data_IF_749262200545
#
_entry.id   IF_749262200545
#
_cell.length_a   1.000
_cell.length_b   1.000
_cell.length_c   1.000
_cell.angle_alpha   90.00
_cell.angle_beta   90.00
_cell.angle_gamma   90.00
#
_symmetry.space_group_name_H-M   'P 1'
#
loop_
_entity.id
_entity.type
_entity.pdbx_description
1 polymer ?
#
# COMPACT_ATOMS: atom_id res chain seq x y z
N UNK A 1 -5.15 2.87 16.38
CA UNK A 1 -6.06 3.28 16.22
C UNK A 1 -5.57 3.93 14.78
N UNK A 2 -5.91 3.06 13.41
CA UNK A 2 -5.70 3.26 12.27
C UNK A 2 -6.63 4.92 11.85
N UNK A 3 -6.40 5.73 11.44
CA UNK A 3 -7.00 7.21 11.81
C UNK A 3 -7.66 7.10 10.54
N UNK A 4 -9.13 7.81 11.13
CA UNK A 4 -10.23 8.37 10.50
C UNK A 4 -10.33 9.42 9.61
N UNK A 5 -9.17 9.12 9.00
CA UNK A 5 -8.83 9.98 8.01
C UNK A 5 -9.75 9.90 6.53
N UNK A 6 -10.66 10.79 6.19
CA UNK A 6 -11.55 10.78 5.10
C UNK A 6 -10.90 10.55 3.72
N UNK A 7 -9.59 10.96 3.82
CA UNK A 7 -9.02 11.08 2.47
C UNK A 7 -7.82 9.90 1.97
N UNK A 8 -7.65 9.35 0.89
CA UNK A 8 -6.69 8.17 -0.08
C UNK A 8 -5.32 8.88 1.23
N UNK A 9 -4.98 7.05 1.19
CA UNK A 9 -3.24 7.37 1.61
C UNK A 9 -2.65 6.93 1.00
N UNK A 10 -1.62 8.02 0.32
CA UNK A 10 -0.14 7.59 -0.23
C UNK A 10 0.80 6.87 0.45
N UNK A 11 1.00 6.64 1.55
CA UNK A 11 1.91 5.94 2.80
C UNK A 11 1.85 4.78 3.04
N UNK A 12 2.67 3.47 2.79
CA UNK A 12 2.76 2.04 3.01
C UNK A 12 3.76 2.14 3.98
N UNK A 13 3.10 1.37 4.87
CA UNK A 13 3.39 0.49 6.31
C UNK A 13 3.46 -0.66 5.92
N UNK A 14 4.85 -1.04 5.97
CA UNK A 14 5.28 -2.32 6.09
C UNK A 14 5.36 -3.13 7.69
N UNK A 15 4.71 -3.89 8.51
CA UNK A 15 4.89 -5.09 9.07
C UNK A 15 6.34 -5.38 9.40
N UNK A 16 7.13 -5.22 10.49
CA UNK A 16 8.15 -5.78 10.68
C UNK A 16 8.59 -6.68 11.76
N UNK A 17 8.45 -8.31 11.46
CA UNK A 17 7.73 -9.28 12.49
C UNK A 17 8.99 -9.36 13.86
N UNK A 18 10.36 -9.17 12.98
CA UNK A 18 11.21 -9.35 14.21
C UNK A 18 11.28 -7.77 14.98
N UNK A 19 11.05 -6.85 14.44
CA UNK A 19 10.86 -5.62 15.42
C UNK A 19 9.69 -5.41 16.05
N UNK A 20 8.89 -5.77 15.46
CA UNK A 20 7.56 -6.16 16.38
C UNK A 20 6.92 -4.69 15.84
N UNK A 21 6.98 -4.10 14.99
CA UNK A 21 6.24 -2.81 14.67
C UNK A 21 6.46 -2.23 13.43
N UNK A 22 5.60 -1.48 13.13
CA UNK A 22 5.30 -0.73 11.42
C UNK A 22 6.44 0.15 11.15
N UNK A 23 6.84 -0.32 9.36
CA UNK A 23 7.71 0.87 9.36
C UNK A 23 7.15 1.44 8.27
N UNK A 24 7.75 3.07 7.99
CA UNK A 24 7.38 3.24 6.40
C UNK A 24 8.02 2.75 5.12
N UNK A 25 7.27 2.49 4.30
CA UNK A 25 7.98 2.01 2.99
C UNK A 25 8.07 3.04 2.25
N UNK A 26 8.70 2.50 0.90
CA UNK A 26 8.12 3.35 -0.33
C UNK A 26 6.86 3.94 -0.39
N UNK A 27 6.19 5.13 -0.23
CA UNK A 27 5.10 5.68 -0.50
C UNK A 27 4.39 5.38 -2.07
N UNK A 28 2.99 4.99 -2.18
CA UNK A 28 2.34 4.68 -3.42
C UNK A 28 2.74 6.36 -4.17
N UNK A 29 3.06 6.36 -5.68
CA UNK A 29 2.62 7.79 -6.14
C UNK A 29 1.33 7.90 -6.21
N UNK A 30 0.05 7.28 -6.26
CA UNK A 30 -1.39 7.70 -6.39
C UNK A 30 -1.76 7.41 -4.68
N UNK A 31 -1.78 8.17 -4.18
CA UNK A 31 -2.65 7.93 -2.71
C UNK A 31 -3.70 7.37 -2.97
N UNK A 32 -4.63 6.79 -2.66
CA UNK A 32 -5.86 5.55 -3.16
C UNK A 32 -6.67 4.95 -1.42
N UNK A 33 -7.44 4.57 -2.04
CA UNK A 33 -8.54 3.41 -0.99
C UNK A 33 -9.07 2.43 -1.47
N UNK A 34 -9.78 1.38 -0.63
CA UNK A 34 -10.32 0.48 -1.03
C UNK A 34 -10.18 -0.11 -2.25
N UNK A 35 -8.66 -0.55 -2.79
CA UNK A 35 -8.09 -1.06 -3.71
C UNK A 35 -8.06 -2.20 -3.64
N UNK A 36 -7.28 -3.07 -4.59
CA UNK A 36 -7.26 -4.56 -4.55
C UNK A 36 -5.71 -4.76 -4.82
N UNK A 37 -5.53 -5.90 -3.74
CA UNK A 37 -4.05 -6.24 -3.12
C UNK A 37 -3.85 -7.64 -4.09
N UNK A 38 -2.62 -7.89 -4.73
CA UNK A 38 -2.06 -8.81 -5.60
C UNK A 38 -0.55 -9.35 -4.68
N UNK A 39 -0.45 -10.06 -4.31
CA UNK A 39 1.23 -10.16 -3.69
C UNK A 39 1.65 -11.68 -5.00
N UNK A 40 2.77 -11.55 -5.16
CA UNK A 40 3.38 -12.38 -5.75
C UNK A 40 4.74 -12.29 -5.28
N UNK A 41 6.09 -13.25 -5.44
CA UNK A 41 7.11 -13.72 -5.00
C UNK A 41 7.76 -12.40 -4.78
N UNK A 42 7.65 -11.63 -6.02
CA UNK A 42 8.74 -10.65 -6.31
C UNK A 42 8.14 -9.05 -5.93
N UNK A 43 6.85 -9.00 -5.79
CA UNK A 43 6.16 -7.77 -6.24
C UNK A 43 5.10 -7.77 -5.67
N UNK A 44 3.85 -6.55 -4.67
CA UNK A 44 2.74 -6.49 -4.97
C UNK A 44 1.98 -5.24 -5.51
N UNK A 45 0.98 -5.92 -6.24
CA UNK A 45 0.18 -5.15 -6.81
C UNK A 45 -1.01 -4.78 -6.68
N UNK A 46 -1.02 -3.30 -6.51
CA UNK A 46 -2.01 -2.58 -6.16
C UNK A 46 -2.76 -1.89 -7.35
N UNK A 47 -4.04 -2.54 -7.32
CA UNK A 47 -5.10 -2.44 -8.75
C UNK A 47 -6.34 -1.16 -8.42
N UNK A 48 -6.59 -0.35 -8.83
CA UNK A 48 -7.29 0.31 -8.52
C UNK A 48 -7.85 0.89 -7.55
N UNK A 49 -9.17 1.22 -7.23
CA UNK A 49 -9.09 2.01 -5.89
C UNK A 49 -10.14 3.59 -6.00
N UNK A 50 -10.01 4.30 -5.05
CA UNK A 50 -10.79 5.64 -4.90
C UNK A 50 -9.40 6.53 -4.39
N UNK A 51 -9.06 7.45 -5.31
CA UNK A 51 -8.13 8.50 -5.18
C UNK A 51 -9.31 9.74 -5.21
N UNK A 52 -9.22 10.67 -5.97
CA UNK A 52 -10.02 11.81 -6.16
C UNK A 52 -11.30 11.55 -6.87
N UNK A 53 -11.67 9.94 -7.13
CA UNK A 53 -12.55 9.69 -7.64
C UNK A 53 -12.19 7.91 -8.11
N UNK A 54 -13.20 6.98 -8.70
CA UNK A 54 -12.75 5.50 -9.10
C UNK A 54 -11.19 5.60 -9.60
N UNK A 55 -10.51 5.01 -9.38
CA UNK A 55 -9.24 4.84 -10.08
C UNK A 55 -9.07 3.94 -10.95
N UNK A 56 -8.34 3.53 -11.64
CA UNK A 56 -8.12 2.25 -12.80
C UNK A 56 -6.98 2.39 -12.68
N UNK A 57 -5.94 3.00 -12.09
CA UNK A 57 -4.62 2.69 -11.97
C UNK A 57 -4.07 1.80 -11.31
N UNK A 58 -3.36 0.54 -11.54
CA UNK A 58 -2.36 -0.29 -11.57
C UNK A 58 -0.92 0.13 -10.99
N UNK A 59 -0.22 -0.40 -9.41
CA UNK A 59 0.62 0.08 -9.30
C UNK A 59 1.45 -1.48 -8.69
N UNK A 60 2.94 -1.05 -8.77
CA UNK A 60 3.75 -2.38 -8.48
C UNK A 60 4.60 -2.06 -7.72
N UNK A 61 4.34 -2.53 -6.18
CA UNK A 61 5.46 -2.05 -4.80
C UNK A 61 6.33 -3.35 -5.09
N UNK A 62 7.61 -2.73 -5.35
CA UNK A 62 8.92 -3.97 -5.00
C UNK A 62 8.59 -3.73 -3.48
N UNK A 63 8.37 -5.59 -2.80
CA UNK A 63 8.47 -5.71 -1.53
C UNK A 63 9.97 -5.87 -1.08
N UNK A 64 10.78 -5.93 0.05
CA UNK A 64 12.05 -6.48 0.21
C UNK A 64 10.98 -7.53 0.55
N UNK A 65 11.76 -8.80 -0.02
CA UNK A 65 11.36 -10.21 0.33
C UNK A 65 11.62 -10.18 2.01
N UNK A 66 10.53 -11.05 2.53
CA UNK A 66 10.45 -11.43 3.94
C UNK A 66 10.62 -12.65 4.42
N UNK A 67 12.29 -12.16 4.31
CA UNK A 67 12.75 -13.54 5.49
C UNK A 67 12.35 -14.07 6.45
#
# INVERSE_FOLDING_TARGET
MLGNEPSPLGTVESYNPVKRRWEYVAPMPTARCSSALLQTPSMMYVIGGVSQGPSNAVEALCLPETV
#
